data_IF_544180027444
#
_entry.id   IF_544180027444
#
_cell.length_a   1.000
_cell.length_b   1.000
_cell.length_c   1.000
_cell.angle_alpha   90.00
_cell.angle_beta   90.00
_cell.angle_gamma   90.00
#
_symmetry.space_group_name_H-M   'P 1'
#
loop_
_entity.id
_entity.type
_entity.pdbx_description
1 polymer ?
#
# COMPACT_ATOMS: atom_id res chain seq x y z
N UNK A 1 53.81 32.23 19.09
CA UNK A 1 52.62 32.09 20.11
C UNK A 1 52.48 30.49 19.75
N UNK A 2 52.66 29.23 20.19
CA UNK A 2 52.42 27.89 19.95
C UNK A 2 50.94 26.77 19.65
N UNK A 3 50.59 26.30 18.59
CA UNK A 3 49.68 25.43 18.88
C UNK A 3 49.82 24.36 19.90
N UNK A 4 48.97 24.10 20.55
CA UNK A 4 48.52 23.34 21.54
C UNK A 4 47.68 21.74 20.32
N UNK A 5 48.62 20.84 20.54
CA UNK A 5 48.08 19.64 20.07
C UNK A 5 48.02 19.34 21.19
N UNK A 6 46.95 19.31 22.01
CA UNK A 6 46.40 17.87 22.99
C UNK A 6 44.81 18.10 22.89
N UNK A 7 44.60 16.85 22.53
CA UNK A 7 42.64 16.43 23.34
C UNK A 7 42.69 15.01 22.69
N UNK A 8 43.26 14.04 21.99
CA UNK A 8 42.62 12.91 21.24
C UNK A 8 42.92 11.93 22.54
N UNK A 9 44.58 12.21 23.56
CA UNK A 9 44.61 11.43 24.76
C UNK A 9 43.54 11.25 25.41
N UNK A 10 42.80 12.66 25.58
CA UNK A 10 41.93 12.95 27.06
C UNK A 10 40.49 12.55 26.47
N UNK A 11 40.16 12.54 24.74
CA UNK A 11 38.80 11.76 24.72
C UNK A 11 39.10 10.22 24.67
N UNK A 12 40.21 9.64 24.26
CA UNK A 12 40.26 7.80 24.63
C UNK A 12 40.47 7.74 25.47
N UNK A 13 40.76 8.07 26.98
CA UNK A 13 41.04 8.15 28.05
C UNK A 13 39.36 8.07 28.83
N UNK A 14 38.48 9.38 29.26
CA UNK A 14 37.21 8.79 28.67
C UNK A 14 36.75 8.05 28.28
N UNK A 15 36.73 7.30 27.31
CA UNK A 15 36.10 6.42 26.57
C UNK A 15 36.16 4.93 26.72
N UNK A 16 37.23 4.42 27.59
CA UNK A 16 37.89 3.79 27.89
C UNK A 16 37.47 3.52 29.60
N UNK A 17 37.26 4.67 30.68
CA UNK A 17 36.70 4.69 31.73
C UNK A 17 34.92 4.34 31.62
N UNK A 18 33.96 4.51 30.36
CA UNK A 18 33.22 4.46 30.52
C UNK A 18 32.92 3.15 29.84
N UNK A 19 33.20 2.37 28.76
CA UNK A 19 33.44 1.26 28.82
C UNK A 19 33.22 0.12 29.31
N UNK A 20 34.46 0.00 30.79
CA UNK A 20 34.67 -0.61 31.64
C UNK A 20 33.28 -0.62 32.78
N UNK A 21 32.58 0.45 32.98
CA UNK A 21 31.00 -0.05 33.69
C UNK A 21 29.64 0.40 32.74
N UNK A 22 30.40 -0.08 31.57
CA UNK A 22 29.16 -0.76 31.08
C UNK A 22 28.69 -1.90 31.04
N UNK A 23 29.51 -2.94 31.28
CA UNK A 23 29.47 -4.24 31.25
C UNK A 23 28.30 -4.64 32.38
N UNK A 24 27.89 -4.34 32.81
CA UNK A 24 26.69 -4.20 34.01
C UNK A 24 25.58 -4.10 33.53
N UNK A 25 24.83 -3.02 32.88
CA UNK A 25 23.50 -2.64 32.43
C UNK A 25 23.26 -2.78 30.74
N UNK A 26 22.66 -3.66 30.54
CA UNK A 26 22.58 -3.39 28.73
C UNK A 26 21.90 -1.93 28.03
N UNK A 27 22.94 -2.51 27.02
CA UNK A 27 23.50 -1.72 25.88
C UNK A 27 21.71 -0.44 25.87
N UNK A 28 22.50 0.95 26.53
CA UNK A 28 21.27 1.94 26.65
C UNK A 28 21.34 3.51 25.21
N UNK A 29 22.46 2.73 24.38
CA UNK A 29 22.59 3.94 23.42
C UNK A 29 23.24 2.93 22.65
N UNK A 30 22.43 2.11 21.64
CA UNK A 30 23.13 1.02 20.90
C UNK A 30 23.75 1.32 19.88
N UNK A 31 24.86 1.25 20.25
CA UNK A 31 26.25 1.48 19.79
C UNK A 31 26.60 1.16 18.04
N UNK A 32 25.77 0.09 17.87
CA UNK A 32 25.86 -0.35 16.60
C UNK A 32 24.72 0.59 15.51
N UNK A 33 23.90 1.28 16.37
CA UNK A 33 23.40 2.62 15.22
C UNK A 33 24.44 3.45 14.94
N UNK A 34 25.03 3.72 16.02
CA UNK A 34 25.69 4.88 15.63
C UNK A 34 26.99 4.50 15.10
N UNK A 35 27.22 3.70 14.98
CA UNK A 35 28.24 3.06 13.77
C UNK A 35 27.96 3.65 12.38
N UNK A 36 26.29 3.04 12.14
CA UNK A 36 25.72 3.14 10.79
C UNK A 36 25.30 4.28 10.23
N UNK A 37 25.10 5.11 11.90
CA UNK A 37 25.17 6.88 11.66
C UNK A 37 26.14 7.29 11.00
N UNK A 38 27.76 7.12 11.53
CA UNK A 38 28.91 7.57 11.15
C UNK A 38 29.19 7.13 9.82
N UNK A 39 28.81 6.26 9.64
CA UNK A 39 28.94 5.39 8.07
C UNK A 39 28.38 6.23 6.64
N UNK A 40 26.85 5.84 7.05
CA UNK A 40 25.98 7.55 6.39
C UNK A 40 26.23 8.51 6.45
N UNK A 41 26.70 9.30 7.45
CA UNK A 41 27.18 10.83 7.55
C UNK A 41 28.77 11.12 6.40
N UNK A 42 29.33 9.83 6.31
CA UNK A 42 30.68 10.29 5.26
C UNK A 42 30.03 9.67 3.71
N UNK A 43 29.20 9.59 3.78
CA UNK A 43 28.76 9.16 1.97
C UNK A 43 28.35 9.97 1.29
N UNK A 44 28.54 9.93 -0.12
CA UNK A 44 28.33 11.43 -0.68
C UNK A 44 26.71 12.21 -0.82
N UNK A 45 26.37 13.34 -0.66
CA UNK A 45 25.02 14.11 -0.62
C UNK A 45 24.38 13.33 -1.28
N UNK A 46 23.22 12.66 -0.78
CA UNK A 46 22.36 12.15 -1.81
C UNK A 46 21.67 12.88 -2.48
N UNK A 47 21.89 12.27 -3.90
CA UNK A 47 21.76 12.86 -5.58
C UNK A 47 20.31 12.43 -6.38
N UNK A 48 19.77 11.44 -5.38
CA UNK A 48 18.12 10.65 -5.89
C UNK A 48 16.95 11.63 -5.88
N UNK A 49 15.55 11.45 -6.42
CA UNK A 49 14.59 12.28 -5.83
C UNK A 49 14.19 12.52 -4.77
N UNK A 50 13.44 13.66 -4.84
CA UNK A 50 13.43 14.37 -3.61
C UNK A 50 11.73 14.73 -3.26
N UNK A 51 11.31 14.74 -2.36
CA UNK A 51 9.38 15.09 -2.38
C UNK A 51 9.32 16.59 -1.78
N UNK A 52 8.80 17.31 -1.70
CA UNK A 52 8.66 18.71 -0.54
C UNK A 52 8.10 17.56 0.51
N UNK A 53 8.54 18.34 1.44
CA UNK A 53 8.26 17.86 3.01
C UNK A 53 6.84 18.37 3.28
N UNK A 54 5.51 17.35 4.12
CA UNK A 54 3.96 18.05 3.95
C UNK A 54 3.80 19.43 4.55
N UNK A 55 3.27 20.17 4.06
CA UNK A 55 3.19 21.78 4.40
C UNK A 55 2.16 21.71 5.56
N UNK A 56 2.14 22.12 6.67
CA UNK A 56 1.30 22.15 7.92
C UNK A 56 0.20 22.51 7.68
N UNK A 57 -0.66 22.05 8.89
CA UNK A 57 -2.27 22.82 8.24
C UNK A 57 -2.93 22.67 9.70
N UNK A 58 -3.77 23.97 9.85
CA UNK A 58 -4.19 24.43 10.80
C UNK A 58 -4.73 23.69 11.40
N UNK A 59 -4.78 23.32 12.52
CA UNK A 59 -5.43 22.51 13.11
C UNK A 59 -7.03 23.35 13.42
N UNK A 60 -8.11 22.35 13.82
CA UNK A 60 -9.57 22.65 13.51
C UNK A 60 -10.11 23.84 14.87
N UNK A 61 -9.92 24.81 14.85
CA UNK A 61 -10.21 25.56 16.08
C UNK A 61 -11.71 25.54 16.59
N UNK A 62 -12.97 25.15 16.06
CA UNK A 62 -14.23 24.91 16.19
C UNK A 62 -14.05 23.70 16.78
N UNK A 63 -13.59 23.20 17.04
CA UNK A 63 -13.62 21.68 17.91
C UNK A 63 -13.43 21.72 19.46
N UNK A 64 -13.88 22.71 20.21
CA UNK A 64 -13.34 22.91 21.51
C UNK A 64 -13.50 21.82 22.29
N UNK A 65 -14.33 20.76 22.28
CA UNK A 65 -15.31 19.73 23.10
C UNK A 65 -13.72 18.43 23.09
N UNK A 66 -13.07 18.63 24.35
CA UNK A 66 -11.59 17.71 24.31
C UNK A 66 -12.41 16.37 25.48
N UNK A 67 -12.18 15.61 24.86
CA UNK A 67 -11.77 14.34 25.31
C UNK A 67 -10.74 13.39 25.10
N UNK A 68 -9.96 13.47 26.40
CA UNK A 68 -8.39 13.03 26.76
C UNK A 68 -8.46 11.24 27.35
N UNK A 69 -7.69 10.55 26.79
CA UNK A 69 -7.51 9.33 27.31
C UNK A 69 -6.40 9.55 28.27
N UNK A 70 -6.86 8.95 29.75
CA UNK A 70 -6.29 8.84 30.92
C UNK A 70 -4.83 7.38 31.00
N UNK A 71 -5.40 6.88 29.78
CA UNK A 71 -3.97 5.77 29.57
C UNK A 71 -3.56 5.86 27.98
N UNK A 72 -3.54 6.64 27.49
CA UNK A 72 -2.71 6.68 25.97
C UNK A 72 -2.57 8.32 26.24
N UNK A 73 -1.34 8.72 25.25
CA UNK A 73 -1.47 10.02 24.73
C UNK A 73 -2.38 10.06 23.46
N UNK A 74 -3.65 10.25 24.06
CA UNK A 74 -4.67 10.27 22.64
C UNK A 74 -5.61 10.90 23.11
N UNK A 75 -6.10 12.41 22.55
CA UNK A 75 -7.06 12.92 22.87
C UNK A 75 -8.29 13.00 21.55
N UNK A 76 -9.57 13.17 21.96
CA UNK A 76 -10.66 13.27 20.59
C UNK A 76 -10.99 14.55 20.67
N UNK A 77 -11.21 15.72 20.14
CA UNK A 77 -11.71 16.84 19.68
C UNK A 77 -12.92 16.88 18.85
N UNK A 78 -13.89 17.50 19.19
CA UNK A 78 -15.04 17.55 18.74
C UNK A 78 -15.80 18.68 18.49
N UNK A 79 -16.26 18.94 17.41
CA UNK A 79 -17.56 20.42 16.84
C UNK A 79 -18.59 20.23 17.87
N UNK A 80 -19.28 21.27 18.48
CA UNK A 80 -19.88 21.48 19.31
C UNK A 80 -21.40 20.87 19.48
N UNK A 81 -21.63 20.30 17.37
CA UNK A 81 -22.86 19.10 17.42
C UNK A 81 -22.93 17.82 17.80
N UNK A 82 -21.06 17.32 17.90
CA UNK A 82 -20.69 16.08 18.24
C UNK A 82 -21.41 15.38 19.67
N UNK A 83 -22.04 14.32 19.75
CA UNK A 83 -22.58 13.92 21.08
C UNK A 83 -21.06 13.72 22.46
N UNK A 84 -21.42 13.70 23.76
CA UNK A 84 -20.23 13.29 24.59
C UNK A 84 -20.69 11.53 23.87
N UNK A 85 -21.76 11.50 24.14
CA UNK A 85 -21.41 9.42 24.14
C UNK A 85 -20.71 9.34 22.76
N UNK A 86 -20.83 10.01 21.25
CA UNK A 86 -19.93 10.01 20.34
C UNK A 86 -18.37 10.27 20.40
N UNK A 87 -18.14 10.88 21.07
CA UNK A 87 -16.80 11.41 21.65
C UNK A 87 -16.36 10.02 22.24
N UNK A 88 -17.01 9.35 23.52
CA UNK A 88 -16.50 8.82 24.08
C UNK A 88 -16.31 7.37 23.06
N UNK A 89 -17.30 6.92 22.53
CA UNK A 89 -17.15 5.76 21.77
C UNK A 89 -15.60 6.07 20.49
N UNK A 90 -15.85 7.39 19.97
CA UNK A 90 -14.64 6.88 19.22
C UNK A 90 -13.37 7.16 19.93
N UNK A 91 -12.97 8.06 21.33
CA UNK A 91 -11.75 8.21 21.96
C UNK A 91 -11.55 6.21 22.67
N UNK A 92 -12.64 5.82 23.43
CA UNK A 92 -12.20 4.47 23.45
C UNK A 92 -11.93 3.14 21.59
N UNK A 93 -12.83 3.60 20.94
CA UNK A 93 -12.25 2.96 19.17
C UNK A 93 -10.20 3.34 19.12
N UNK A 94 -10.23 4.80 19.02
CA UNK A 94 -8.71 5.24 19.25
C UNK A 94 -7.84 4.51 19.88
N UNK A 95 -8.04 4.19 21.58
CA UNK A 95 -7.32 4.14 22.12
C UNK A 95 -7.05 2.05 21.59
N UNK A 96 -8.11 1.43 21.31
CA UNK A 96 -8.02 0.24 20.99
C UNK A 96 -7.18 -0.16 19.91
N UNK A 97 -7.42 0.99 18.59
CA UNK A 97 -6.52 0.67 17.40
C UNK A 97 -5.15 1.14 17.75
N UNK A 98 -4.32 1.90 18.90
CA UNK A 98 -3.07 2.19 19.22
C UNK A 98 -2.76 1.40 19.76
N UNK A 99 -3.75 0.26 20.81
CA UNK A 99 -3.35 -0.44 21.64
C UNK A 99 -2.78 -2.02 20.54
N UNK A 100 -3.54 -2.65 20.00
CA UNK A 100 -3.57 -3.35 18.74
C UNK A 100 -2.15 -3.01 17.99
N UNK A 101 -2.39 -2.32 16.97
CA UNK A 101 -1.03 -1.87 16.40
C UNK A 101 0.06 -1.61 17.29
N UNK A 102 0.44 -1.00 18.33
CA UNK A 102 1.51 -1.10 18.85
C UNK A 102 1.56 -2.90 19.34
N UNK A 103 0.73 -3.95 19.61
CA UNK A 103 0.64 -5.09 19.88
C UNK A 103 1.75 -5.84 18.70
N UNK A 104 1.03 -5.19 17.27
CA UNK A 104 1.72 -5.38 16.12
C UNK A 104 2.88 -4.93 16.10
N UNK A 105 3.66 -4.20 16.91
CA UNK A 105 4.58 -4.17 16.61
C UNK A 105 5.39 -2.59 15.47
N UNK A 106 4.10 -1.93 14.87
CA UNK A 106 3.85 -0.47 14.86
C UNK A 106 4.07 0.60 15.48
N UNK A 107 5.13 1.97 14.99
CA UNK A 107 5.44 2.97 15.81
C UNK A 107 4.21 3.88 15.98
N UNK A 108 5.04 4.33 17.31
CA UNK A 108 4.03 5.43 17.68
C UNK A 108 4.10 6.01 17.47
N UNK A 109 3.11 7.54 16.60
CA UNK A 109 3.66 9.31 16.41
C UNK A 109 4.24 9.87 17.55
N UNK A 110 5.12 10.41 16.83
CA UNK A 110 5.55 11.81 17.87
C UNK A 110 4.94 12.13 18.75
N UNK A 111 5.33 12.60 19.61
CA UNK A 111 4.55 13.98 20.16
C UNK A 111 4.31 15.06 19.45
N UNK A 112 3.76 15.83 19.85
CA UNK A 112 3.10 17.07 18.99
C UNK A 112 3.33 18.55 19.60
N UNK A 113 4.13 18.18 20.37
CA UNK A 113 4.38 19.23 21.53
C UNK A 113 3.24 20.10 22.01
N UNK A 114 2.35 20.07 22.37
CA UNK A 114 1.23 20.39 23.23
C UNK A 114 0.38 21.71 21.77
N UNK A 115 0.64 20.94 20.89
CA UNK A 115 0.00 21.70 19.81
C UNK A 115 -1.72 21.84 19.74
N UNK A 116 -2.25 20.56 20.40
CA UNK A 116 -3.73 20.38 21.01
C UNK A 116 -3.98 20.71 22.26
N UNK A 117 -3.13 21.25 22.92
CA UNK A 117 -3.31 21.44 24.44
C UNK A 117 -2.73 20.26 24.89
N UNK A 118 -2.37 19.47 24.69
CA UNK A 118 -0.90 18.63 25.83
C UNK A 118 -0.86 17.95 24.69
N UNK A 119 0.36 16.40 25.01
CA UNK A 119 1.28 16.12 24.08
C UNK A 119 1.25 15.11 23.12
N UNK A 120 -0.33 14.95 23.06
CA UNK A 120 -1.32 13.35 22.78
C UNK A 120 -1.24 14.06 21.06
N UNK A 121 -1.41 12.22 20.67
CA UNK A 121 -2.20 12.41 18.99
C UNK A 121 -3.97 13.07 19.18
N UNK A 122 -3.96 14.00 18.56
CA UNK A 122 -5.18 14.19 18.09
C UNK A 122 -5.89 14.25 17.47
N UNK A 123 -7.09 13.10 17.54
CA UNK A 123 -8.24 13.13 16.46
C UNK A 123 -9.52 14.25 16.39
N UNK A 124 -9.44 14.87 15.52
CA UNK A 124 -10.58 15.99 15.41
C UNK A 124 -12.35 15.16 14.74
N UNK A 125 -13.10 15.21 15.59
CA UNK A 125 -14.26 15.23 15.07
C UNK A 125 -15.48 16.56 14.63
N UNK A 126 -14.74 16.61 13.03
CA UNK A 126 -15.04 17.67 12.50
C UNK A 126 -15.44 17.82 10.96
N UNK A 127 -16.19 18.98 10.86
CA UNK A 127 -16.74 18.78 9.36
C UNK A 127 -15.45 20.13 8.20
N UNK A 128 -14.88 21.01 9.29
CA UNK A 128 -14.13 21.51 8.51
C UNK A 128 -12.57 21.24 7.81
N UNK A 129 -12.73 19.83 7.87
CA UNK A 129 -11.33 19.51 7.39
C UNK A 129 -12.07 18.41 6.69
N UNK A 130 -11.32 17.60 5.42
CA UNK A 130 -11.69 16.45 4.83
C UNK A 130 -11.25 15.62 5.86
N UNK A 131 -11.56 14.45 5.93
CA UNK A 131 -11.25 13.02 6.58
C UNK A 131 -9.77 12.69 6.35
N UNK A 132 -9.10 12.20 7.21
CA UNK A 132 -7.88 12.07 7.07
C UNK A 132 -6.75 12.30 7.89
N UNK A 133 -5.17 12.13 7.65
CA UNK A 133 -4.38 12.52 8.01
C UNK A 133 -3.87 13.88 7.86
N UNK A 134 -3.39 14.87 8.98
CA UNK A 134 -2.67 15.71 8.64
C UNK A 134 -1.83 16.65 9.48
N UNK A 135 -0.62 17.45 8.51
CA UNK A 135 0.97 17.48 9.30
C UNK A 135 0.88 18.48 10.25
N UNK A 136 1.76 19.21 11.31
CA UNK A 136 2.05 20.19 11.68
C UNK A 136 3.23 20.43 11.47
N UNK A 137 4.02 19.90 10.80
CA UNK A 137 5.38 19.93 10.33
C UNK A 137 6.18 18.87 10.50
N UNK A 138 7.75 19.23 10.35
CA UNK A 138 8.70 18.22 9.96
C UNK A 138 9.47 18.51 11.78
N UNK A 139 9.13 17.33 12.13
CA UNK A 139 10.51 16.84 13.45
C UNK A 139 12.00 16.85 13.65
N UNK A 140 12.64 18.36 13.58
CA UNK A 140 13.83 18.05 13.28
C UNK A 140 14.89 17.47 14.65
N UNK A 141 14.36 17.16 15.72
CA UNK A 141 15.26 16.33 16.65
C UNK A 141 15.10 14.62 16.64
N UNK A 142 14.11 14.40 15.76
CA UNK A 142 14.25 12.75 15.70
C UNK A 142 15.41 12.52 14.70
N UNK A 143 15.60 11.07 15.12
CA UNK A 143 17.42 10.54 14.00
C UNK A 143 16.26 10.43 12.60
N UNK A 144 15.36 9.52 12.11
CA UNK A 144 14.87 9.48 11.12
C UNK A 144 13.79 10.81 10.81
N UNK A 145 13.39 10.82 9.38
CA UNK A 145 12.51 12.36 9.06
C UNK A 145 11.29 11.62 9.77
N UNK A 146 10.67 12.22 10.43
CA UNK A 146 9.21 12.42 10.82
C UNK A 146 8.47 13.78 10.87
N UNK A 147 7.17 13.77 10.76
CA UNK A 147 6.27 14.69 11.16
C UNK A 147 5.66 14.55 12.13
N UNK A 148 5.42 15.97 13.06
CA UNK A 148 4.31 15.85 14.20
C UNK A 148 2.81 16.03 13.25
N UNK A 149 1.56 15.19 14.00
CA UNK A 149 0.43 15.23 12.92
C UNK A 149 -1.02 14.65 13.44
N UNK A 150 -1.36 15.50 13.22
CA UNK A 150 -3.05 15.24 13.71
C UNK A 150 -4.12 14.77 12.85
N UNK A 151 -5.11 13.65 13.09
CA UNK A 151 -6.11 12.99 12.37
C UNK A 151 -7.58 13.68 12.65
N UNK A 152 -8.43 13.79 10.98
CA UNK A 152 -9.26 14.45 10.94
C UNK A 152 -9.79 12.95 10.81
N UNK A 153 -11.73 13.46 11.29
CA UNK A 153 -12.83 12.47 10.76
C UNK A 153 -14.08 13.22 10.83
N UNK A 154 -15.20 12.48 9.75
CA UNK A 154 -16.24 13.71 9.59
C UNK A 154 -17.17 13.30 11.02
N UNK A 155 -17.94 14.41 11.49
CA UNK A 155 -18.68 14.41 12.65
C UNK A 155 -20.00 13.18 12.45
N UNK A 156 -20.16 12.85 11.64
CA UNK A 156 -21.77 12.12 11.54
C UNK A 156 -21.03 10.55 10.73
N UNK A 157 -20.23 9.75 11.78
CA UNK A 157 -19.74 8.60 11.03
C UNK A 157 -21.00 7.08 12.19
N UNK A 158 -21.20 6.16 10.90
CA UNK A 158 -22.39 5.74 11.56
C UNK A 158 -21.60 4.66 12.80
N UNK A 159 -22.38 4.25 13.75
CA UNK A 159 -21.79 3.42 14.89
C UNK A 159 -21.20 2.48 14.73
N UNK A 160 -21.56 1.75 13.80
CA UNK A 160 -20.71 0.52 13.10
C UNK A 160 -19.66 0.56 12.32
N UNK A 161 -19.18 1.69 11.97
CA UNK A 161 -18.44 2.09 10.92
C UNK A 161 -17.13 3.11 12.05
N UNK A 162 -17.67 3.11 13.08
CA UNK A 162 -16.36 4.10 13.84
C UNK A 162 -15.19 3.06 14.28
N UNK A 163 -14.93 1.84 14.87
CA UNK A 163 -14.01 1.16 14.61
C UNK A 163 -12.88 1.12 13.58
N UNK A 164 -13.71 0.85 12.26
CA UNK A 164 -12.61 1.04 11.12
C UNK A 164 -12.19 2.16 11.00
N UNK A 165 -13.02 3.43 10.77
CA UNK A 165 -12.79 4.82 10.70
C UNK A 165 -11.74 5.35 11.07
N UNK A 166 -12.05 5.20 12.87
CA UNK A 166 -10.76 5.89 13.62
C UNK A 166 -9.72 4.86 13.35
N UNK A 167 -9.78 3.58 13.18
CA UNK A 167 -8.27 2.31 13.24
C UNK A 167 -7.69 3.44 11.97
N UNK A 168 -8.22 3.27 10.85
CA UNK A 168 -8.36 3.86 8.99
C UNK A 168 -7.48 4.94 9.70
N UNK A 169 -7.96 6.43 10.34
CA UNK A 169 -7.70 7.61 10.10
C UNK A 169 -6.07 7.99 11.65
N UNK A 170 -6.25 6.71 12.92
CA UNK A 170 -4.88 6.68 13.23
C UNK A 170 -4.03 6.10 12.64
N UNK A 171 -4.12 4.89 11.65
CA UNK A 171 -3.14 4.26 11.26
C UNK A 171 -2.38 5.14 10.31
N UNK A 172 -3.37 6.03 9.52
CA UNK A 172 -2.72 6.94 8.74
C UNK A 172 -2.03 8.54 8.70
N UNK A 173 -2.32 8.50 10.07
CA UNK A 173 -1.49 9.83 11.28
C UNK A 173 -0.13 8.97 11.63
N UNK A 174 -0.28 7.74 12.09
CA UNK A 174 0.40 6.93 12.28
C UNK A 174 1.83 6.73 11.07
N UNK A 175 1.64 6.49 10.04
CA UNK A 175 2.02 6.18 8.93
C UNK A 175 2.98 7.81 8.30
N UNK A 176 1.92 8.49 8.34
CA UNK A 176 2.45 10.21 8.13
C UNK A 176 3.60 10.34 9.03
N UNK A 177 3.35 10.06 10.64
CA UNK A 177 4.27 10.17 11.02
C UNK A 177 5.77 9.52 10.97
N UNK A 178 5.66 8.39 10.53
CA UNK A 178 6.64 7.14 10.81
C UNK A 178 7.86 8.16 9.14
N UNK A 179 7.01 8.27 8.40
CA UNK A 179 7.13 8.72 6.73
C UNK A 179 6.88 9.48 6.57
N UNK A 180 7.25 11.17 6.01
CA UNK A 180 6.51 11.81 5.77
C UNK A 180 6.97 12.17 4.18
N UNK A 181 7.87 11.80 3.93
CA UNK A 181 8.05 11.52 2.71
C UNK A 181 7.21 10.76 1.56
N UNK A 182 6.72 9.68 2.30
CA UNK A 182 6.24 8.56 1.72
C UNK A 182 4.88 9.32 0.78
N UNK A 183 4.32 8.74 -0.48
CA UNK A 183 3.03 9.25 -0.71
C UNK A 183 1.78 8.57 -0.31
N UNK A 184 0.69 9.41 0.15
CA UNK A 184 -0.05 10.03 0.10
C UNK A 184 -1.03 8.17 0.10
N UNK A 185 -1.15 7.51 -1.08
CA UNK A 185 -1.72 6.58 -1.81
C UNK A 185 -1.32 5.35 -1.03
N UNK A 186 -0.17 5.50 -0.71
CA UNK A 186 0.71 4.38 0.07
C UNK A 186 0.57 4.21 1.55
N UNK A 187 0.89 5.34 2.32
CA UNK A 187 -0.36 6.17 3.74
C UNK A 187 -1.50 5.19 3.60
N UNK A 188 -2.37 5.90 2.63
CA UNK A 188 -4.08 5.26 2.65
C UNK A 188 -4.37 3.89 2.60
N UNK A 189 -3.37 3.24 1.43
CA UNK A 189 -3.21 1.87 0.92
C UNK A 189 -2.73 1.23 2.38
N UNK A 190 -1.98 0.84 3.25
CA UNK A 190 -1.55 0.34 4.04
C UNK A 190 -2.22 0.56 5.80
N UNK A 191 -3.26 2.21 5.28
CA UNK A 191 -4.26 2.50 6.79
C UNK A 191 -5.41 1.12 6.48
N UNK A 192 -6.02 1.44 5.22
CA UNK A 192 -6.93 0.36 4.86
C UNK A 192 -7.08 -1.16 5.02
N UNK A 193 -5.77 -1.72 4.65
CA UNK A 193 -4.67 -2.75 5.12
C UNK A 193 -5.15 -2.91 7.08
N UNK A 194 -4.31 -2.50 7.11
CA UNK A 194 -4.07 -2.52 8.55
C UNK A 194 -5.83 -2.40 9.02
N UNK A 195 -6.38 -1.70 9.11
CA UNK A 195 -7.96 -1.48 9.45
C UNK A 195 -8.41 -3.08 9.22
N UNK A 196 -8.51 -3.33 7.71
CA UNK A 196 -8.96 -4.69 7.61
C UNK A 196 -8.36 -6.04 8.81
N UNK A 197 -6.93 -5.80 9.06
CA UNK A 197 -5.81 -6.68 10.34
C UNK A 197 -7.25 -6.92 11.02
N UNK A 198 -7.28 -5.84 11.88
CA UNK A 198 -7.76 -5.15 12.67
C UNK A 198 -9.51 -5.53 13.15
N UNK A 199 -10.26 -4.99 12.22
CA UNK A 199 -11.74 -5.16 11.82
C UNK A 199 -12.77 -5.39 11.26
N UNK A 200 -11.57 -6.33 10.12
CA UNK A 200 -12.41 -7.14 9.49
C UNK A 200 -13.33 -5.83 7.69
N UNK A 201 -12.94 -4.65 8.26
CA UNK A 201 -13.17 -4.22 7.23
C UNK A 201 -12.21 -3.12 6.34
N UNK A 202 -12.25 -2.59 5.18
CA UNK A 202 -11.07 -2.22 4.93
C UNK A 202 -11.01 -0.41 4.81
N UNK A 203 -11.57 -0.35 5.73
CA UNK A 203 -11.30 1.69 6.28
C UNK A 203 -12.59 1.59 6.60
N UNK A 204 -13.19 3.10 6.33
CA UNK A 204 -14.20 4.03 6.31
C UNK A 204 -14.67 4.25 5.15
N UNK A 205 -14.22 3.60 3.91
CA UNK A 205 -14.63 3.79 2.55
C UNK A 205 -14.72 2.71 1.82
N UNK A 206 -15.69 2.48 1.19
CA UNK A 206 -15.46 1.41 0.02
C UNK A 206 -14.84 1.24 -0.98
N UNK A 207 -13.52 1.79 -0.88
CA UNK A 207 -12.38 1.98 -1.75
C UNK A 207 -11.76 0.73 -2.28
N UNK A 208 -12.00 -0.28 -1.66
CA UNK A 208 -11.52 -1.93 -2.26
C UNK A 208 -12.52 -2.59 -3.04
N UNK A 209 -13.35 -2.07 -2.91
CA UNK A 209 -15.07 -2.53 -3.79
C UNK A 209 -14.94 -1.82 -4.96
N UNK A 210 -14.75 -0.48 -4.93
CA UNK A 210 -14.10 0.98 -6.16
C UNK A 210 -12.94 -0.13 -6.75
N UNK A 211 -12.05 -0.58 -6.09
CA UNK A 211 -10.82 -0.79 -7.19
C UNK A 211 -11.12 -2.16 -7.71
N UNK A 212 -11.62 -2.78 -7.43
CA UNK A 212 -12.56 -4.09 -8.19
C UNK A 212 -13.94 -3.55 -9.27
N UNK A 213 -14.64 -2.85 -9.03
CA UNK A 213 -15.14 -2.44 -9.80
C UNK A 213 -14.66 -1.44 -11.11
N UNK A 214 -13.60 -1.44 -11.03
CA UNK A 214 -12.40 -0.37 -12.25
C UNK A 214 -11.16 -0.92 -11.95
N UNK A 215 -11.34 -2.19 -12.79
CA UNK A 215 -10.28 -3.07 -12.49
C UNK A 215 -8.77 -2.12 -13.88
N UNK A 216 -9.24 -1.13 -14.56
CA UNK A 216 -8.48 -1.10 -15.74
C UNK A 216 -8.04 0.11 -15.12
N UNK A 217 -7.62 0.57 -13.16
CA UNK A 217 -7.13 1.61 -12.87
C UNK A 217 -5.71 1.12 -12.41
N UNK A 218 -5.22 1.89 -12.02
CA UNK A 218 -4.12 1.56 -11.14
C UNK A 218 -4.18 1.36 -9.85
N UNK A 219 -4.10 0.95 -8.82
CA UNK A 219 -3.40 0.73 -7.51
C UNK A 219 -2.65 1.81 -6.61
N UNK A 220 -1.51 2.17 -7.41
CA UNK A 220 -0.90 3.36 -6.57
C UNK A 220 -1.03 4.73 -7.04
N UNK A 221 -1.08 5.38 -7.98
CA UNK A 221 -1.17 6.90 -8.94
C UNK A 221 -2.69 6.91 -9.24
N UNK A 222 -3.13 7.89 -9.10
CA UNK A 222 -4.82 7.93 -9.72
C UNK A 222 -6.09 6.80 -9.17
N UNK A 223 -5.28 5.74 -8.20
CA UNK A 223 -6.35 5.18 -7.90
C UNK A 223 -7.37 5.75 -6.46
N UNK A 224 -8.43 4.31 -7.10
CA UNK A 224 -9.90 4.47 -6.31
C UNK A 224 -9.52 4.89 -5.00
N UNK A 225 -10.50 5.77 -4.29
CA UNK A 225 -10.32 6.57 -2.87
C UNK A 225 -8.81 6.69 -2.17
N UNK A 226 -8.16 7.75 -3.28
CA UNK A 226 -6.83 7.96 -3.13
C UNK A 226 -5.96 7.20 -2.73
N UNK A 227 -6.46 6.13 -2.58
CA UNK A 227 -4.82 5.02 -3.28
C UNK A 227 -5.56 3.63 -2.01
N UNK A 228 -6.39 3.89 -1.05
CA UNK A 228 -7.17 2.66 -0.03
C UNK A 228 -6.92 1.72 -0.97
N UNK A 229 -7.16 1.45 -2.16
CA UNK A 229 -7.38 0.14 -2.97
C UNK A 229 -6.14 -0.74 -3.09
N UNK A 230 -5.02 0.25 -3.31
CA UNK A 230 -4.03 -0.31 -2.89
C UNK A 230 -3.62 -1.46 -1.58
N UNK A 231 -4.47 -1.33 -0.56
CA UNK A 231 -4.72 -2.60 0.19
C UNK A 231 -4.87 -4.23 -0.12
N UNK A 232 -5.23 -4.44 -1.35
CA UNK A 232 -5.52 -5.25 -1.84
C UNK A 232 -4.13 -5.96 -2.45
N UNK A 233 -3.18 -4.88 -2.21
CA UNK A 233 -1.84 -5.48 -3.05
C UNK A 233 -0.77 -5.74 -1.69
N UNK A 234 -1.35 -4.87 -0.73
CA UNK A 234 -0.68 -5.28 0.63
C UNK A 234 -1.06 -6.53 1.44
N UNK A 235 -2.34 -6.79 1.29
CA UNK A 235 -2.74 -8.01 1.76
C UNK A 235 -2.59 -9.62 0.70
N UNK A 236 -2.57 -9.17 -1.03
CA UNK A 236 -1.41 -10.28 -1.19
C UNK A 236 0.11 -10.62 -1.04
N UNK A 237 1.04 -9.15 -0.82
CA UNK A 237 2.29 -9.66 0.05
C UNK A 237 2.15 -10.23 0.98
N UNK A 238 1.50 -10.07 2.45
CA UNK A 238 1.45 -10.82 3.61
C UNK A 238 0.94 -12.21 3.18
N UNK A 239 0.01 -12.24 2.75
CA UNK A 239 -0.24 -13.49 2.19
C UNK A 239 0.68 -14.31 1.69
N UNK A 240 1.15 -14.07 0.81
CA UNK A 240 2.63 -14.78 0.21
C UNK A 240 3.73 -14.68 0.39
N UNK A 241 4.11 -13.74 1.32
CA UNK A 241 5.67 -13.63 1.97
C UNK A 241 5.98 -14.44 3.51
N UNK A 242 4.49 -13.60 4.54
CA UNK A 242 4.45 -13.95 5.63
C UNK A 242 3.43 -15.09 5.80
N UNK A 243 2.41 -15.36 5.26
CA UNK A 243 1.35 -15.74 5.98
C UNK A 243 0.50 -15.54 6.34
N UNK A 244 -0.12 -14.08 6.23
CA UNK A 244 -0.88 -12.87 6.77
C UNK A 244 -0.17 -12.43 7.92
N UNK A 245 0.91 -12.84 8.67
CA UNK A 245 1.28 -12.15 9.69
C UNK A 245 1.46 -10.79 9.94
N UNK A 246 1.41 -10.07 8.77
CA UNK A 246 2.02 -8.49 8.48
C UNK A 246 3.21 -7.62 8.87
N UNK A 247 4.79 -9.39 9.22
CA UNK A 247 5.69 -8.79 9.67
C UNK A 247 6.31 -8.18 8.23
N UNK A 248 5.62 -8.88 7.03
CA UNK A 248 6.56 -8.39 5.55
C UNK A 248 6.08 -6.96 5.24
N UNK A 249 4.92 -6.69 5.57
CA UNK A 249 4.34 -5.12 4.73
C UNK A 249 5.05 -4.10 5.99
N UNK A 250 5.14 -5.11 6.89
CA UNK A 250 5.87 -3.82 8.55
C UNK A 250 7.25 -3.37 7.92
N UNK A 251 7.97 -4.54 7.85
CA UNK A 251 9.52 -4.81 6.95
C UNK A 251 10.01 -3.85 5.98
N UNK A 252 8.90 -3.49 4.94
CA UNK A 252 8.53 -2.61 3.99
C UNK A 252 8.99 -1.44 4.46
N UNK A 253 7.83 -1.28 5.23
CA UNK A 253 7.91 0.57 5.85
C UNK A 253 9.28 0.84 6.39
N UNK A 254 9.56 -0.46 7.34
CA UNK A 254 11.31 0.05 7.88
C UNK A 254 12.47 0.23 7.29
N UNK A 255 12.02 -0.38 5.98
CA UNK A 255 13.41 -0.28 4.53
C UNK A 255 12.83 1.09 4.25
N UNK A 256 11.61 1.69 3.77
CA UNK A 256 11.44 3.09 3.69
C UNK A 256 12.00 4.34 3.81
N UNK A 257 11.65 3.88 5.47
CA UNK A 257 11.91 4.78 6.55
C UNK A 257 13.11 5.89 6.45
N UNK A 258 13.22 7.31 6.13
CA UNK A 258 14.70 7.40 5.60
C UNK A 258 15.17 8.68 6.63
N UNK A 259 16.25 9.18 6.15
CA UNK A 259 17.10 10.46 7.20
C UNK A 259 17.41 11.23 6.06
N UNK A 260 16.92 12.14 6.20
CA UNK A 260 17.48 13.93 5.17
C UNK A 260 17.99 14.26 5.73
N UNK A 261 19.47 14.28 5.86
CA UNK A 261 20.71 15.37 6.36
C UNK A 261 21.02 16.62 5.93
N UNK A 262 20.93 16.60 4.25
CA UNK A 262 20.93 17.63 3.67
C UNK A 262 19.96 18.34 2.70
N UNK A 263 20.20 19.36 2.42
CA UNK A 263 18.99 19.57 0.75
C UNK A 263 17.87 19.83 0.84
N UNK A 264 17.39 20.83 0.30
CA UNK A 264 15.97 20.90 0.58
C UNK A 264 15.05 19.72 -0.16
N UNK A 265 13.74 19.74 0.50
CA UNK A 265 12.61 18.51 0.45
C UNK A 265 13.62 17.23 1.05
N UNK A 266 12.34 16.09 1.39
CA UNK A 266 12.95 15.13 2.21
C UNK A 266 13.52 14.19 0.77
N UNK A 267 13.83 13.08 1.35
CA UNK A 267 14.42 12.11 0.39
C UNK A 267 13.49 10.98 -0.33
N UNK A 268 13.01 11.07 -1.55
CA UNK A 268 11.75 9.82 -2.04
C UNK A 268 12.26 8.71 -2.26
N UNK A 269 13.33 8.18 -2.31
CA UNK A 269 13.74 6.69 -2.55
C UNK A 269 14.60 6.24 -1.37
N UNK A 270 14.95 5.39 -0.56
CA UNK A 270 13.88 3.77 -0.94
C UNK A 270 12.28 4.18 -0.93
N UNK A 271 11.35 4.20 -1.16
CA UNK A 271 10.17 4.42 -0.85
C UNK A 271 9.52 2.84 -0.49
N UNK A 272 8.10 2.80 0.12
CA UNK A 272 7.52 1.75 -0.41
C UNK A 272 7.79 0.74 -1.46
N UNK A 273 7.54 1.30 -2.57
CA UNK A 273 7.34 1.05 -3.67
C UNK A 273 9.10 -0.33 -4.10
N UNK A 274 9.67 1.20 -4.12
CA UNK A 274 11.59 0.25 -4.22
C UNK A 274 11.70 -0.57 -2.99
N UNK A 275 10.97 -0.53 -2.06
CA UNK A 275 11.68 -1.15 -0.89
C UNK A 275 10.54 -2.98 -1.32
N UNK A 276 9.07 -3.04 -1.55
CA UNK A 276 8.37 -3.81 -2.18
C UNK A 276 9.13 -4.54 -3.22
N UNK A 277 9.68 -4.05 -4.44
CA UNK A 277 10.84 -4.40 -5.49
C UNK A 277 12.19 -5.21 -5.06
N UNK A 278 12.24 -4.22 -4.09
CA UNK A 278 13.75 -4.89 -3.37
C UNK A 278 13.39 -6.23 -2.51
N UNK A 279 12.30 -6.34 -1.77
CA UNK A 279 12.18 -7.51 -0.48
C UNK A 279 11.82 -8.68 -1.51
N UNK A 280 11.04 -8.45 -2.53
CA UNK A 280 10.29 -9.58 -3.24
C UNK A 280 11.66 -10.12 -4.09
N UNK A 281 12.30 -9.37 -4.68
CA UNK A 281 13.46 -10.13 -5.51
C UNK A 281 14.38 -10.62 -4.26
N UNK A 282 14.23 -10.09 -2.98
CA UNK A 282 15.48 -10.99 -2.17
C UNK A 282 14.25 -12.24 -1.73
N UNK A 283 13.47 -12.65 -1.86
CA UNK A 283 12.53 -13.30 -1.25
C UNK A 283 12.87 -14.63 -2.66
N UNK A 284 13.58 -14.61 -3.57
CA UNK A 284 13.77 -15.45 -4.94
C UNK A 284 12.32 -15.21 -5.91
N UNK A 285 11.40 -14.60 -5.27
CA UNK A 285 9.89 -14.12 -6.71
C UNK A 285 10.63 -13.03 -7.55
N UNK A 286 9.58 -12.63 -8.56
CA UNK A 286 9.41 -11.31 -8.86
C UNK A 286 8.08 -10.56 -8.88
N UNK A 287 8.38 -9.58 -9.06
CA UNK A 287 7.39 -8.19 -8.78
C UNK A 287 6.45 -8.66 -9.70
N UNK A 288 6.63 -8.17 -10.84
CA UNK A 288 5.94 -8.66 -11.74
C UNK A 288 5.02 -9.73 -12.29
N UNK A 289 5.05 -10.99 -11.36
CA UNK A 289 4.72 -12.61 -11.57
C UNK A 289 3.82 -11.97 -10.47
N UNK A 290 4.17 -11.26 -9.37
CA UNK A 290 3.06 -11.24 -8.15
C UNK A 290 1.74 -9.83 -8.90
N UNK A 291 1.75 -9.20 -9.41
CA UNK A 291 1.52 -8.57 -9.91
C UNK A 291 0.52 -9.12 -11.00
N UNK A 292 0.73 -9.83 -11.84
CA UNK A 292 -0.08 -10.55 -12.37
C UNK A 292 -0.89 -12.01 -11.53
N UNK A 293 -0.47 -12.28 -10.80
CA UNK A 293 -1.03 -13.22 -9.73
C UNK A 293 -2.19 -12.97 -9.22
N UNK A 294 -1.89 -11.89 -8.45
CA UNK A 294 -3.02 -10.93 -7.76
C UNK A 294 -4.20 -10.41 -9.18
N UNK A 295 -3.78 -9.74 -10.28
CA UNK A 295 -4.32 -9.80 -11.40
C UNK A 295 -5.69 -11.00 -11.62
N UNK A 296 -5.50 -12.29 -11.43
CA UNK A 296 -5.66 -13.06 -11.99
C UNK A 296 -6.54 -13.36 -10.62
N UNK A 297 -6.32 -13.72 -9.35
CA UNK A 297 -7.07 -13.91 -7.88
C UNK A 297 -7.73 -12.75 -7.97
N UNK A 298 -7.88 -11.54 -8.35
CA UNK A 298 -9.13 -10.71 -8.12
C UNK A 298 -10.19 -11.26 -8.90
N UNK A 299 -10.00 -11.82 -9.94
CA UNK A 299 -11.27 -12.99 -10.16
C UNK A 299 -12.30 -13.52 -9.85
N UNK A 300 -11.83 -14.37 -9.04
CA UNK A 300 -12.33 -15.14 -7.75
C UNK A 300 -12.65 -14.21 -6.70
N UNK A 301 -12.52 -13.15 -6.13
CA UNK A 301 -13.51 -12.31 -5.38
C UNK A 301 -14.48 -12.26 -5.75
N UNK A 302 -15.35 -12.58 -4.60
CA UNK A 302 -17.13 -12.73 -5.13
C UNK A 302 -17.83 -13.76 -5.16
N UNK A 303 -16.84 -14.80 -6.29
CA UNK A 303 -17.00 -16.08 -6.50
C UNK A 303 -17.08 -16.95 -6.22
N UNK A 304 -16.54 -17.35 -4.58
CA UNK A 304 -16.96 -18.68 -3.72
C UNK A 304 -16.46 -19.51 -4.55
N UNK A 305 -14.71 -19.61 -4.67
CA UNK A 305 -13.98 -21.03 -5.24
C UNK A 305 -12.31 -20.83 -4.85
N UNK A 306 -11.71 -19.85 -3.97
CA UNK A 306 -10.92 -19.79 -3.12
C UNK A 306 -11.24 -19.01 -1.32
N UNK A 307 -11.27 -20.09 -0.49
CA UNK A 307 -11.73 -19.93 0.96
C UNK A 307 -10.51 -19.66 1.78
N UNK A 308 -8.79 -19.78 1.05
CA UNK A 308 -7.73 -19.98 1.85
C UNK A 308 -6.84 -18.60 1.27
N UNK A 309 -7.77 -16.88 1.09
CA UNK A 309 -7.03 -15.88 0.28
C UNK A 309 -7.86 -14.91 0.77
N UNK A 310 -6.93 -13.80 1.54
CA UNK A 310 -7.30 -12.48 2.55
C UNK A 310 -8.49 -11.82 1.51
N UNK A 311 -8.59 -11.95 0.35
CA UNK A 311 -9.77 -11.02 -0.49
C UNK A 311 -10.80 -12.13 -0.74
N UNK A 312 -10.87 -13.19 0.62
CA UNK A 312 -11.86 -13.98 0.31
C UNK A 312 -12.84 -13.46 1.68
N UNK A 313 -12.21 -12.32 1.99
CA UNK A 313 -13.54 -11.86 3.09
C UNK A 313 -14.48 -10.40 1.97
N UNK A 314 -14.01 -10.56 0.98
CA UNK A 314 -14.61 -9.51 0.01
C UNK A 314 -15.97 -10.03 -0.28
N UNK A 315 -17.40 -10.07 -0.36
CA UNK A 315 -18.41 -10.38 -0.34
C UNK A 315 -18.71 -10.71 -2.27
N UNK A 316 -19.68 -10.99 -2.25
CA UNK A 316 -20.38 -11.10 -4.12
C UNK A 316 -20.76 -10.00 -5.08
N UNK A 317 -20.40 -8.57 -4.05
CA UNK A 317 -20.75 -7.57 -4.51
C UNK A 317 -19.06 -7.14 -5.12
N UNK A 318 -18.09 -6.61 -5.05
CA UNK A 318 -16.96 -7.06 -4.89
C UNK A 318 -16.52 -7.28 -6.32
N UNK A 319 -17.04 -8.13 -7.00
CA UNK A 319 -16.65 -8.34 -8.58
C UNK A 319 -16.18 -7.65 -9.58
N UNK A 320 -15.02 -8.34 -9.81
CA UNK A 320 -14.72 -7.33 -11.15
C UNK A 320 -15.23 -7.45 -12.44
N UNK A 321 -15.73 -6.52 -13.26
CA UNK A 321 -16.57 -6.88 -14.37
C UNK A 321 -15.92 -7.73 -15.18
N UNK A 322 -16.51 -8.26 -16.16
CA UNK A 322 -16.62 -8.66 -17.56
C UNK A 322 -15.99 -6.94 -18.43
N UNK A 323 -15.01 -6.93 -19.10
CA UNK A 323 -15.03 -6.77 -20.20
C UNK A 323 -15.42 -6.48 -21.65
N UNK A 324 -14.98 -7.74 -21.79
CA UNK A 324 -15.50 -8.12 -22.95
C UNK A 324 -15.85 -9.68 -23.41
N UNK A 325 -16.73 -10.39 -23.96
CA UNK A 325 -17.16 -11.95 -24.26
C UNK A 325 -16.65 -12.03 -25.80
N UNK A 326 -16.28 -13.22 -25.40
CA UNK A 326 -15.35 -13.35 -26.94
C UNK A 326 -16.46 -14.76 -27.68
N UNK A 327 -17.55 -14.09 -28.51
CA UNK A 327 -19.05 -15.65 -29.16
C UNK A 327 -18.24 -16.34 -29.90
N UNK A 328 -17.60 -16.20 -30.58
CA UNK A 328 -17.00 -16.82 -31.71
C UNK A 328 -15.44 -16.86 -32.79
N UNK A 329 -15.06 -17.83 -32.63
CA UNK A 329 -13.75 -17.78 -32.95
C UNK A 329 -13.24 -17.64 -35.32
N UNK A 330 -12.15 -17.22 -35.62
CA UNK A 330 -11.52 -16.49 -35.11
C UNK A 330 -12.22 -14.89 -34.44
N UNK A 331 -11.79 -14.30 -33.27
CA UNK A 331 -11.90 -12.93 -32.98
C UNK A 331 -10.90 -12.23 -32.55
N UNK A 332 -11.47 -11.19 -32.62
CA UNK A 332 -10.66 -9.91 -32.45
C UNK A 332 -11.18 -8.54 -31.07
N UNK A 333 -10.94 -8.50 -30.00
CA UNK A 333 -11.34 -8.18 -28.67
C UNK A 333 -10.29 -7.15 -28.56
N UNK A 334 -10.92 -5.83 -28.33
CA UNK A 334 -9.97 -4.71 -27.50
C UNK A 334 -10.77 -4.22 -26.28
N UNK A 335 -10.03 -3.73 -25.16
CA UNK A 335 -10.60 -3.22 -23.94
C UNK A 335 -11.75 -1.74 -24.22
N UNK A 336 -12.62 -1.60 -23.28
CA UNK A 336 -13.75 -0.87 -23.79
C UNK A 336 -13.02 0.26 -23.04
N UNK A 337 -11.96 -0.27 -21.85
CA UNK A 337 -11.25 1.26 -21.39
C UNK A 337 -9.96 0.93 -21.34
N UNK A 338 -9.25 1.60 -21.92
CA UNK A 338 -7.62 1.94 -21.40
C UNK A 338 -7.07 1.83 -20.43
N UNK A 339 -6.25 0.72 -20.16
CA UNK A 339 -5.83 0.17 -19.11
C UNK A 339 -4.43 1.19 -18.42
N UNK A 340 -4.43 2.10 -17.48
CA UNK A 340 -3.93 2.22 -16.66
C UNK A 340 -2.43 1.68 -16.07
N UNK A 341 -1.37 2.04 -15.96
CA UNK A 341 -0.06 1.11 -14.95
C UNK A 341 -0.83 0.17 -13.72
N UNK A 342 -0.94 -1.41 -14.13
CA UNK A 342 -1.10 -2.06 -12.95
C UNK A 342 -2.46 -2.54 -13.53
N UNK A 343 -3.72 -1.79 -14.11
CA UNK A 343 -4.75 -1.90 -14.66
C UNK A 343 -4.63 -3.28 -14.97
N UNK A 344 -6.00 -4.14 -15.07
CA UNK A 344 -6.31 -5.42 -16.16
C UNK A 344 -7.63 -5.30 -16.52
N UNK A 345 -7.68 -5.87 -17.55
CA UNK A 345 -8.80 -6.19 -17.93
C UNK A 345 -9.30 -7.58 -18.11
N UNK A 346 -10.73 -8.39 -17.92
CA UNK A 346 -11.30 -9.09 -17.94
C UNK A 346 -12.16 -9.45 -19.22
N UNK A 347 -11.43 -10.48 -20.14
CA UNK A 347 -12.13 -11.28 -21.41
C UNK A 347 -12.49 -12.57 -20.91
N UNK A 348 -14.32 -12.83 -21.48
CA UNK A 348 -14.57 -14.24 -20.90
C UNK A 348 -14.88 -14.84 -22.36
N UNK A 349 -14.40 -15.93 -22.01
CA UNK A 349 -15.06 -16.78 -23.73
C UNK A 349 -15.86 -18.29 -23.33
N UNK A 350 -17.11 -18.78 -23.39
CA UNK A 350 -17.76 -19.56 -23.05
C UNK A 350 -17.24 -20.47 -24.58
N UNK A 351 -17.89 -22.36 -23.59
CA UNK A 351 -17.38 -23.50 -24.79
C UNK A 351 -18.13 -23.17 -26.23
N UNK A 352 -19.43 -22.48 -26.03
CA UNK A 352 -20.05 -22.67 -27.72
C UNK A 352 -19.45 -21.45 -28.80
N UNK A 353 -18.65 -20.64 -28.13
CA UNK A 353 -17.78 -19.80 -29.11
C UNK A 353 -16.37 -20.82 -29.58
N UNK A 354 -15.94 -21.34 -29.15
CA UNK A 354 -14.75 -22.43 -29.58
C UNK A 354 -15.29 -23.75 -30.89
N UNK A 355 -16.46 -24.25 -30.16
CA UNK A 355 -17.00 -25.55 -30.78
C UNK A 355 -16.78 -26.53 -30.16
N UNK A 356 -15.69 -26.99 -31.33
CA UNK A 356 -15.01 -28.54 -31.75
C UNK A 356 -13.66 -28.42 -31.13
N UNK A 357 -13.16 -26.98 -31.32
CA UNK A 357 -11.94 -27.01 -31.08
C UNK A 357 -11.03 -27.40 -29.86
N UNK A 358 -9.83 -28.26 -30.19
CA UNK A 358 -9.24 -28.72 -29.13
C UNK A 358 -7.67 -27.69 -28.77
N UNK A 359 -7.75 -26.84 -29.95
CA UNK A 359 -6.38 -25.83 -29.25
C UNK A 359 -6.88 -24.62 -29.88
N UNK A 360 -6.83 -23.48 -28.95
CA UNK A 360 -6.76 -22.12 -29.39
C UNK A 360 -5.33 -21.68 -28.94
N UNK A 361 -5.13 -20.69 -30.16
CA UNK A 361 -4.73 -19.54 -29.95
C UNK A 361 -4.67 -18.16 -29.93
N UNK A 362 -4.18 -17.74 -28.53
CA UNK A 362 -4.50 -16.03 -27.66
C UNK A 362 -2.97 -15.61 -28.28
N UNK A 363 -3.20 -14.18 -29.02
CA UNK A 363 -2.51 -13.09 -29.27
C UNK A 363 -3.09 -11.88 -28.39
N UNK A 364 -1.50 -11.25 -27.79
CA UNK A 364 -1.90 -9.98 -27.06
C UNK A 364 -1.05 -9.08 -28.43
N UNK A 365 -1.86 -7.65 -29.08
CA UNK A 365 -1.44 -6.70 -29.08
C UNK A 365 -1.40 -5.37 -28.84
N UNK A 366 -0.56 -5.28 -27.92
CA UNK A 366 -0.42 -3.68 -26.98
C UNK A 366 0.23 -2.61 -27.83
N UNK A 367 0.41 -1.56 -26.88
CA UNK A 367 0.68 -0.69 -27.20
C UNK A 367 2.95 -0.56 -27.55
N UNK A 368 3.66 -0.37 -28.03
CA UNK A 368 5.30 -0.35 -27.86
C UNK A 368 5.36 0.68 -26.90
N UNK A 369 6.39 -0.18 -26.37
CA UNK A 369 7.26 0.25 -25.20
C UNK A 369 6.42 0.20 -23.93
N UNK A 370 5.38 -0.69 -24.02
CA UNK A 370 4.64 -1.00 -22.54
C UNK A 370 4.97 -2.68 -22.14
N UNK A 371 5.46 -3.31 -21.39
CA UNK A 371 5.23 -4.70 -20.60
C UNK A 371 3.49 -4.55 -20.76
N UNK A 372 3.67 -5.84 -21.14
CA UNK A 372 2.34 -6.91 -20.76
C UNK A 372 2.00 -8.16 -20.75
N UNK A 373 1.60 -8.33 -19.69
CA UNK A 373 0.57 -9.77 -19.44
C UNK A 373 0.08 -10.37 -19.96
N UNK A 374 -0.28 -11.29 -20.51
CA UNK A 374 -1.51 -12.10 -21.07
C UNK A 374 -1.34 -13.57 -20.05
N UNK A 375 -2.24 -13.31 -19.60
CA UNK A 375 -2.83 -14.65 -18.72
C UNK A 375 -3.83 -15.80 -19.59
N UNK A 376 -4.12 -16.86 -19.66
CA UNK A 376 -5.49 -17.84 -19.74
C UNK A 376 -5.70 -18.65 -18.70
N UNK A 377 -6.66 -18.74 -17.85
CA UNK A 377 -7.38 -19.24 -17.22
C UNK A 377 -8.74 -20.35 -17.54
N UNK A 378 -8.39 -21.86 -17.89
CA UNK A 378 -9.49 -22.89 -17.98
C UNK A 378 -10.16 -22.67 -16.66
N UNK A 379 -11.58 -22.57 -16.95
CA UNK A 379 -12.64 -22.76 -15.67
C UNK A 379 -13.49 -24.28 -16.29
N UNK A 380 -13.79 -24.63 -15.31
CA UNK A 380 -14.89 -25.63 -15.33
C UNK A 380 -16.38 -25.31 -14.97
N UNK A 381 -17.18 -26.25 -15.09
CA UNK A 381 -18.60 -25.90 -15.09
C UNK A 381 -19.24 -24.92 -13.69
N UNK A 382 -18.23 -25.35 -12.59
CA UNK A 382 -18.38 -24.57 -11.69
C UNK A 382 -17.45 -23.23 -11.29
N UNK A 383 -17.10 -22.87 -12.44
CA UNK A 383 -15.97 -22.03 -12.43
C UNK A 383 -14.56 -21.74 -11.76
N UNK A 384 -14.35 -22.99 -11.08
CA UNK A 384 -13.23 -23.21 -10.42
C UNK A 384 -11.58 -23.72 -12.11
N UNK A 385 -10.75 -22.98 -11.28
CA UNK A 385 -9.69 -23.49 -12.49
C UNK A 385 -9.23 -24.35 -12.43
N UNK A 386 -9.04 -25.13 -13.29
CA UNK A 386 -8.73 -26.30 -13.87
C UNK A 386 -6.84 -26.30 -14.17
N UNK A 387 -6.60 -24.84 -15.03
CA UNK A 387 -4.95 -24.66 -15.43
C UNK A 387 -5.32 -23.33 -15.86
N UNK A 388 -4.29 -22.60 -15.60
CA UNK A 388 -3.80 -21.23 -16.10
C UNK A 388 -2.27 -21.60 -16.94
N UNK A 389 -2.28 -20.82 -17.61
CA UNK A 389 -0.94 -20.22 -18.99
C UNK A 389 -0.84 -18.85 -19.07
N UNK A 390 0.35 -18.39 -19.03
CA UNK A 390 0.36 -17.34 -18.72
C UNK A 390 1.41 -17.27 -20.27
N UNK A 391 1.52 -15.90 -20.54
CA UNK A 391 2.88 -15.58 -21.67
C UNK A 391 4.21 -14.89 -20.60
N UNK A 392 5.51 -15.69 -20.69
CA UNK A 392 6.35 -14.46 -19.92
C UNK A 392 6.06 -13.00 -20.46
N UNK A 393 6.35 -12.26 -19.10
CA UNK A 393 6.45 -10.55 -19.24
C UNK A 393 6.82 -10.73 -20.57
N UNK A 394 6.27 -9.30 -21.34
CA UNK A 394 7.25 -8.78 -22.70
C UNK A 394 7.97 -7.95 -22.43
N UNK A 395 9.54 -7.83 -23.10
CA UNK A 395 9.96 -6.91 -22.66
C UNK A 395 8.90 -5.35 -23.58
N UNK A 396 9.73 -4.60 -23.48
CA UNK A 396 9.20 -3.21 -24.20
C UNK A 396 8.65 -3.98 -25.93
N UNK A 397 8.23 -5.28 -26.38
CA UNK A 397 7.60 -5.76 -27.14
C UNK A 397 6.32 -5.93 -27.33
N UNK A 398 5.41 -5.12 -27.67
CA UNK A 398 3.93 -5.24 -27.91
C UNK A 398 3.03 -6.41 -27.74
N UNK A 399 3.63 -8.05 -28.04
CA UNK A 399 3.42 -8.75 -28.65
C UNK A 399 3.34 -10.32 -27.15
N UNK A 400 2.44 -10.44 -26.97
CA UNK A 400 2.59 -11.59 -25.91
C UNK A 400 1.82 -13.13 -27.11
N UNK A 401 1.92 -14.12 -26.47
CA UNK A 401 1.45 -15.22 -27.12
C UNK A 401 1.04 -16.64 -26.28
N UNK A 402 -0.23 -16.81 -26.16
CA UNK A 402 -0.38 -18.32 -25.53
C UNK A 402 -1.29 -19.13 -26.24
N UNK A 403 -0.23 -20.28 -26.14
CA UNK A 403 -1.17 -21.47 -27.10
C UNK A 403 -2.36 -22.66 -25.60
N UNK A 404 -3.09 -22.47 -26.13
CA UNK A 404 -3.77 -23.14 -25.48
C UNK A 404 -4.44 -24.67 -25.90
N UNK A 405 -4.41 -25.88 -25.00
CA UNK A 405 -4.85 -27.08 -24.99
C UNK A 405 -5.87 -27.08 -24.15
N UNK A 406 -7.32 -27.12 -24.98
CA UNK A 406 -8.21 -27.00 -23.68
C UNK A 406 -8.42 -28.38 -23.24
N UNK A 407 -8.76 -28.47 -21.59
CA UNK A 407 -9.18 -29.80 -20.96
C UNK A 407 -10.27 -29.84 -21.56
N UNK A 408 -11.21 -31.48 -21.59
CA UNK A 408 -12.26 -31.56 -21.47
C UNK A 408 -13.53 -31.49 -20.46
N UNK A 409 -13.02 -30.43 -19.53
CA UNK A 409 -13.90 -30.14 -18.47
C UNK A 409 -13.83 -29.01 -18.26
N UNK A 410 -12.92 -28.08 -19.42
CA UNK A 410 -13.07 -26.68 -19.75
C UNK A 410 -14.50 -26.12 -20.13
N UNK A 411 -15.29 -25.48 -19.71
CA UNK A 411 -16.59 -24.56 -20.01
C UNK A 411 -16.38 -23.30 -20.10
N UNK A 412 -15.69 -22.57 -19.89
CA UNK A 412 -15.34 -21.43 -19.49
C UNK A 412 -13.19 -20.82 -20.28
N UNK A 413 -13.30 -20.13 -20.80
CA UNK A 413 -11.90 -19.66 -20.87
C UNK A 413 -11.86 -17.86 -20.09
N UNK A 414 -11.27 -17.85 -19.09
CA UNK A 414 -10.60 -16.28 -19.05
C UNK A 414 -9.53 -15.97 -19.18
N UNK A 415 -9.59 -14.76 -19.92
CA UNK A 415 -8.12 -14.03 -20.43
C UNK A 415 -7.92 -12.82 -19.42
N UNK A 416 -6.74 -12.46 -18.96
CA UNK A 416 -6.57 -11.38 -17.70
C UNK A 416 -5.76 -11.05 -18.72
N UNK A 417 -5.79 -10.03 -18.96
CA UNK A 417 -4.68 -8.66 -19.89
C UNK A 417 -4.46 -7.55 -18.86
N UNK A 418 -2.68 -7.64 -18.61
CA UNK A 418 -2.57 -6.83 -17.33
C UNK A 418 -1.48 -5.37 -18.01
N UNK A 419 -1.69 -4.22 -17.78
CA UNK A 419 -0.49 -3.68 -18.28
C UNK A 419 0.53 -3.19 -16.92
N UNK A 420 2.17 -3.63 -17.43
CA UNK A 420 2.88 -3.77 -16.28
C UNK A 420 3.79 -2.38 -16.60
N UNK A 421 3.37 -1.65 -17.35
CA UNK A 421 4.25 -0.44 -17.36
C UNK A 421 5.30 -0.72 -18.06
N UNK A 422 6.33 0.34 -18.75
CA UNK A 422 7.39 0.13 -18.61
C UNK A 422 8.65 0.66 -17.76
N UNK A 423 7.98 1.14 -17.01
CA UNK A 423 8.45 1.41 -15.82
C UNK A 423 7.56 1.27 -14.26
N UNK A 424 8.50 1.34 -13.15
CA UNK A 424 7.71 1.63 -11.91
C UNK A 424 6.98 2.29 -12.28
N UNK A 425 5.01 2.62 -11.96
CA UNK A 425 5.41 3.88 -11.38
C UNK A 425 5.38 3.99 -10.21
N UNK A 426 6.10 4.99 -9.78
CA UNK A 426 6.49 5.76 -8.25
C UNK A 426 5.14 6.47 -8.05
N UNK A 427 4.13 6.54 -7.05
CA UNK A 427 3.91 7.55 -6.97
C UNK A 427 4.34 8.78 -6.86
N UNK A 428 5.48 9.24 -6.64
CA UNK A 428 5.50 10.57 -6.78
C UNK A 428 6.42 10.80 -8.28
N UNK A 429 6.79 9.95 -9.50
CA UNK A 429 7.00 9.89 -10.79
C UNK A 429 6.03 9.24 -11.65
N UNK A 430 4.69 9.84 -11.38
CA UNK A 430 3.36 9.41 -12.23
C UNK A 430 4.14 8.39 -13.75
N UNK A 431 3.48 7.57 -14.03
CA UNK A 431 3.23 7.43 -15.01
C UNK A 431 1.27 6.69 -15.52
N UNK A 432 1.39 8.61 -15.93
CA UNK A 432 -0.21 8.85 -16.50
C UNK A 432 -0.80 7.86 -17.19
N UNK A 433 -0.05 7.61 -18.01
CA UNK A 433 -0.24 6.62 -19.75
C UNK A 433 -1.00 6.01 -19.55
N UNK A 434 -2.70 5.77 -19.75
CA UNK A 434 -3.52 5.02 -20.29
C UNK A 434 -3.10 4.20 -21.41
N UNK A 435 -3.24 2.78 -21.26
CA UNK A 435 -2.72 2.23 -22.84
C UNK A 435 -3.97 0.78 -23.48
N UNK A 436 -3.76 0.64 -24.62
CA UNK A 436 -4.97 0.07 -24.89
C UNK A 436 -4.57 -1.11 -25.87
N UNK A 437 -5.12 -2.34 -25.89
CA UNK A 437 -4.54 -3.60 -26.07
C UNK A 437 -5.69 -4.00 -27.63
N UNK A 438 -5.42 -5.18 -28.00
CA UNK A 438 -6.37 -6.19 -28.74
C UNK A 438 -5.61 -7.27 -28.45
N UNK A 439 -6.95 -8.20 -28.11
CA UNK A 439 -6.65 -9.40 -28.02
C UNK A 439 -7.06 -10.31 -28.83
N UNK A 440 -6.32 -10.91 -29.69
CA UNK A 440 -6.91 -12.09 -30.79
C UNK A 440 -7.23 -13.60 -30.69
N UNK A 441 -8.24 -14.38 -30.90
CA UNK A 441 -8.20 -15.37 -30.17
C UNK A 441 -8.57 -16.13 -31.65
N UNK A 442 -7.92 -17.08 -32.17
CA UNK A 442 -8.05 -18.35 -33.32
C UNK A 442 -8.22 -19.04 -32.67
N UNK A 443 -8.62 -20.37 -33.69
CA UNK A 443 -8.35 -22.07 -34.06
C UNK A 443 -6.65 -22.33 -33.93
N UNK A 444 -6.48 -23.23 -33.68
CA UNK A 444 -5.29 -23.94 -34.32
C UNK A 444 -5.41 -25.26 -35.35
N UNK A 445 -6.60 -26.13 -35.48
CA UNK A 445 -7.03 -26.94 -36.13
C UNK A 445 -7.40 -26.91 -37.72
#
# INVERSE_FOLDING_TARGET
MPWVKSNLGCIALALTLHTQTALGQGDLLGTDEMAEAIVAMTSPVWTGPRTPAPDPVPRPVQAELVSRSPYALLAVHADPGVSYETSQRVRWALEQARARLDALGWPQPVSDGDLGGGSELDLYLTSALPSGAYSDGIVPWTYLDRASVFAVLGPAVPDSLIDACVTEAYAEAMLLSADPAEAEAWRRATAAWLTWELTGRFGCDDAVYEQQAEPFRSWVEGATGRGAGGAMWLAYLSARHDGDGGQFVRDLWALATQRTWEGVGLRADPDLWSSTETAVERSGDRLLDNIEDLAVLRWFVGRNERDDWPLAALDGDARVPIDKAVTRTPSKVSARTPLQAFGSAYVVMDAPAWRDAKVLRAWLQGEYGVRWSLVAVQLDVGGSEIRRIAAPPTAVTPRAYVPLELDQKTTRILFVVTNLSSRLPDADEPDANERAFELVVDRAD
#
